data_IF_029206482005
#
_entry.id   IF_029206482005
#
_cell.length_a   1.000
_cell.length_b   1.000
_cell.length_c   1.000
_cell.angle_alpha   90.00
_cell.angle_beta   90.00
_cell.angle_gamma   90.00
#
_symmetry.space_group_name_H-M   'P 1'
#
loop_
_entity.id
_entity.type
_entity.pdbx_description
1 polymer ?
#
# COMPACT_ATOMS: atom_id res chain seq x y z
N UNK A 1 -9.46 5.20 -21.76
CA UNK A 1 -8.84 5.45 -20.17
C UNK A 1 -8.74 6.93 -20.30
N UNK A 2 -9.91 7.75 -19.39
CA UNK A 2 -9.33 8.87 -19.04
C UNK A 2 -8.36 9.43 -18.53
N UNK A 3 -7.83 10.62 -18.60
CA UNK A 3 -6.78 11.11 -17.81
C UNK A 3 -6.54 10.82 -16.24
N UNK A 4 -6.08 9.33 -15.65
CA UNK A 4 -6.20 8.98 -14.56
C UNK A 4 -4.17 9.57 -14.03
N UNK A 5 -3.88 10.06 -14.66
CA UNK A 5 -2.37 10.67 -13.69
C UNK A 5 -2.51 11.77 -12.76
N UNK A 6 -3.53 12.66 -13.64
CA UNK A 6 -3.44 14.09 -12.83
C UNK A 6 -4.27 13.98 -11.79
N UNK A 7 -5.21 12.59 -11.38
CA UNK A 7 -6.17 12.97 -10.63
C UNK A 7 -5.07 12.30 -9.83
N UNK A 8 -4.55 11.07 -9.38
CA UNK A 8 -3.57 10.44 -9.11
C UNK A 8 -2.31 10.93 -8.34
N UNK A 9 -1.61 11.93 -9.07
CA UNK A 9 -0.95 12.90 -8.60
C UNK A 9 -1.59 13.94 -7.33
N UNK A 10 -2.99 14.79 -7.53
CA UNK A 10 -3.62 15.43 -6.49
C UNK A 10 -4.05 14.01 -5.45
N UNK A 11 -4.49 13.00 -5.43
CA UNK A 11 -4.33 12.11 -4.32
C UNK A 11 -3.04 11.85 -3.67
N UNK A 12 -2.27 11.33 -4.62
CA UNK A 12 -0.70 11.60 -3.81
C UNK A 12 -0.45 12.35 -2.66
N UNK A 13 -0.77 13.97 -3.62
CA UNK A 13 -0.30 15.19 -2.66
C UNK A 13 -1.05 15.31 -1.60
N UNK A 14 -2.38 14.89 -1.52
CA UNK A 14 -3.30 14.60 -0.18
C UNK A 14 -3.07 14.07 0.35
N UNK A 15 -2.48 13.28 0.30
CA UNK A 15 -2.21 11.81 1.40
C UNK A 15 -1.33 12.52 1.92
N UNK A 16 0.03 13.10 1.16
CA UNK A 16 1.44 13.15 1.72
C UNK A 16 1.04 14.57 2.96
N UNK A 17 0.59 14.99 2.66
CA UNK A 17 -0.12 15.83 3.43
C UNK A 17 -0.72 15.56 4.67
N UNK A 18 -1.99 14.64 4.73
CA UNK A 18 -2.75 13.95 5.44
C UNK A 18 -1.72 13.40 6.41
N UNK A 19 -0.92 12.11 6.11
CA UNK A 19 0.24 11.84 6.67
C UNK A 19 1.16 12.47 7.36
N UNK A 20 1.79 14.28 6.98
CA UNK A 20 2.70 14.82 7.49
C UNK A 20 2.16 15.59 8.35
N UNK A 21 0.66 15.79 8.30
CA UNK A 21 -0.10 16.57 9.56
C UNK A 21 -0.08 15.71 10.10
N UNK A 22 -0.67 14.74 10.36
CA UNK A 22 -1.08 13.57 11.13
C UNK A 22 0.06 13.24 12.16
N UNK A 23 1.09 12.55 11.17
CA UNK A 23 2.57 12.30 11.96
C UNK A 23 3.16 13.72 13.24
N UNK A 24 2.96 15.01 12.54
CA UNK A 24 3.19 15.95 13.58
C UNK A 24 2.28 16.24 14.57
N UNK A 25 0.89 16.21 14.20
CA UNK A 25 -0.02 16.08 15.25
C UNK A 25 -0.05 14.85 16.52
N UNK A 26 0.52 13.82 16.07
CA UNK A 26 0.97 12.23 16.60
C UNK A 26 2.29 12.99 17.54
N UNK A 27 3.02 13.42 16.71
CA UNK A 27 4.41 13.68 17.71
C UNK A 27 4.08 14.92 18.62
N UNK A 28 3.18 15.89 18.43
CA UNK A 28 2.82 16.41 19.65
C UNK A 28 2.60 15.97 20.97
N UNK A 29 1.35 15.17 20.37
CA UNK A 29 0.46 14.39 21.59
C UNK A 29 1.41 13.53 22.24
N UNK A 30 2.26 12.84 21.59
CA UNK A 30 3.35 12.01 22.05
C UNK A 30 4.42 12.70 22.82
N UNK A 31 4.90 13.73 22.76
CA UNK A 31 5.79 14.74 23.56
C UNK A 31 4.85 15.00 24.47
N UNK A 32 3.81 15.25 24.56
CA UNK A 32 3.14 15.52 26.03
C UNK A 32 2.97 14.28 26.98
N UNK A 33 2.39 12.83 26.34
CA UNK A 33 2.52 12.16 27.28
C UNK A 33 4.13 12.06 27.54
N UNK A 34 5.21 12.24 26.66
CA UNK A 34 6.65 11.72 26.99
C UNK A 34 7.11 12.46 28.26
N UNK A 35 6.63 14.12 28.09
CA UNK A 35 7.03 14.59 29.51
C UNK A 35 6.09 13.92 30.99
N UNK A 36 5.03 13.19 31.11
CA UNK A 36 4.38 12.57 32.29
C UNK A 36 5.62 11.76 32.26
N UNK A 37 6.26 11.26 31.71
CA UNK A 37 7.25 10.38 32.14
C UNK A 37 8.37 10.13 32.02
N UNK A 38 9.22 9.68 33.16
CA UNK A 38 10.58 10.13 33.50
C UNK A 38 11.68 8.98 32.62
N UNK A 39 11.21 8.58 31.49
CA UNK A 39 11.98 7.78 30.98
C UNK A 39 11.89 8.64 29.72
N UNK A 40 13.77 8.76 29.45
CA UNK A 40 14.30 9.12 27.92
C UNK A 40 14.31 8.51 26.93
N UNK A 41 14.16 7.40 26.84
CA UNK A 41 14.43 6.49 25.88
C UNK A 41 12.80 6.15 25.26
N UNK A 42 11.92 5.93 26.37
CA UNK A 42 10.55 5.08 26.02
C UNK A 42 9.81 6.58 26.02
N UNK A 43 9.97 7.35 26.11
CA UNK A 43 9.07 8.96 25.87
C UNK A 43 9.71 9.35 24.27
N UNK A 44 11.30 8.91 23.78
CA UNK A 44 10.95 9.18 22.43
C UNK A 44 10.68 7.99 21.59
N UNK A 45 10.27 7.10 21.99
CA UNK A 45 9.72 5.58 21.57
C UNK A 45 8.10 5.78 21.60
N UNK A 46 7.46 6.50 22.67
CA UNK A 46 6.22 6.91 22.62
C UNK A 46 5.81 7.93 21.51
N UNK A 47 6.90 9.70 21.48
CA UNK A 47 6.49 10.23 20.62
C UNK A 47 6.53 9.76 18.66
N UNK A 48 7.68 8.58 18.85
CA UNK A 48 7.48 7.83 17.24
C UNK A 48 6.31 7.12 16.97
N UNK A 49 5.93 6.59 18.52
CA UNK A 49 4.83 5.34 18.22
C UNK A 49 3.37 6.09 17.85
N UNK A 50 3.35 7.30 18.33
CA UNK A 50 2.27 8.04 17.94
C UNK A 50 2.16 8.83 17.00
N UNK A 51 3.51 9.44 16.62
CA UNK A 51 3.38 9.62 14.92
C UNK A 51 3.49 8.70 14.33
N UNK A 52 3.46 7.86 14.35
CA UNK A 52 3.41 6.87 13.11
C UNK A 52 1.88 5.87 13.29
N UNK A 53 1.55 6.23 15.00
CA UNK A 53 -0.11 5.46 14.66
C UNK A 53 -0.94 6.69 14.11
N UNK A 54 -0.66 8.20 14.10
CA UNK A 54 -1.57 9.10 13.66
C UNK A 54 -1.73 9.53 12.28
N UNK A 55 -0.24 9.38 11.82
CA UNK A 55 0.26 9.50 10.34
C UNK A 55 -0.26 8.31 9.39
N UNK A 56 0.29 7.31 9.82
CA UNK A 56 -0.37 6.05 9.37
C UNK A 56 -1.62 5.59 8.69
N UNK A 57 -2.50 5.88 10.40
CA UNK A 57 -4.25 5.56 10.60
C UNK A 57 -4.60 6.06 9.50
N UNK A 58 -4.07 7.34 9.37
CA UNK A 58 -4.90 8.62 8.72
C UNK A 58 -4.45 8.44 7.01
N UNK A 59 -3.05 8.34 6.94
CA UNK A 59 -2.90 7.94 5.28
C UNK A 59 -3.60 7.09 5.45
N UNK A 60 -3.19 5.74 5.82
CA UNK A 60 -4.09 4.17 5.06
C UNK A 60 -5.93 4.70 4.95
N UNK A 61 -6.17 5.28 6.10
CA UNK A 61 -7.73 5.40 6.10
C UNK A 61 -8.04 6.49 4.62
N UNK A 62 -7.44 7.24 3.92
CA UNK A 62 -7.61 8.46 3.05
C UNK A 62 -7.37 7.34 1.72
N UNK A 63 -6.07 6.95 1.59
CA UNK A 63 -5.79 5.95 0.65
C UNK A 63 -7.20 5.29 0.42
N UNK A 64 -7.37 4.50 1.62
CA UNK A 64 -8.22 3.58 1.02
C UNK A 64 -9.77 3.59 0.67
N UNK A 65 -10.23 5.08 0.95
CA UNK A 65 -11.46 5.42 0.52
C UNK A 65 -11.05 6.26 -0.94
N UNK A 66 -9.77 6.35 -1.38
CA UNK A 66 -9.84 6.63 -2.79
C UNK A 66 -9.91 5.44 -3.57
N UNK A 67 -9.10 4.74 -2.92
CA UNK A 67 -8.67 3.04 -3.61
C UNK A 67 -10.66 2.35 -3.62
N UNK A 68 -11.34 2.85 -3.07
CA UNK A 68 -12.82 1.91 -2.96
C UNK A 68 -13.61 2.99 -3.93
N UNK A 69 -13.24 4.11 -4.05
CA UNK A 69 -13.58 4.84 -5.43
C UNK A 69 -13.34 4.16 -7.07
N UNK A 70 -12.07 3.25 -6.94
CA UNK A 70 -11.27 3.52 -7.96
C UNK A 70 -11.77 2.09 -8.21
N UNK A 71 -11.89 1.11 -7.43
CA UNK A 71 -12.49 -0.41 -7.40
C UNK A 71 -12.83 -0.84 -8.74
N UNK A 72 -13.98 -0.15 -9.11
CA UNK A 72 -14.96 -0.79 -10.24
C UNK A 72 -13.73 -0.53 -11.06
N UNK A 73 -12.96 0.42 -11.20
CA UNK A 73 -12.08 0.39 -12.93
C UNK A 73 -11.10 -1.02 -13.23
N UNK A 74 -10.62 -1.40 -11.43
CA UNK A 74 -10.13 -2.93 -11.51
C UNK A 74 -10.70 -3.73 -12.18
N UNK A 75 -12.13 -4.03 -11.62
CA UNK A 75 -12.68 -5.00 -11.87
C UNK A 75 -13.41 -5.06 -13.34
N UNK A 76 -13.57 -3.68 -13.73
CA UNK A 76 -14.06 -3.70 -14.90
C UNK A 76 -13.70 -4.52 -16.63
N UNK A 77 -12.61 -4.31 -16.33
CA UNK A 77 -12.01 -4.99 -17.78
C UNK A 77 -12.30 -6.83 -17.57
N UNK A 78 -12.56 -7.33 -16.10
CA UNK A 78 -12.70 -8.18 -15.83
C UNK A 78 -14.31 -9.22 -15.70
N UNK A 79 -14.95 -7.92 -16.32
CA UNK A 79 -16.28 -8.09 -15.83
C UNK A 79 -16.72 -9.14 -17.08
N UNK A 80 -17.86 -9.87 -16.74
CA UNK A 80 -18.59 -10.82 -17.46
C UNK A 80 -17.66 -11.80 -18.24
N UNK A 81 -16.40 -11.99 -17.94
CA UNK A 81 -15.74 -12.79 -18.39
C UNK A 81 -15.17 -14.22 -16.93
N UNK A 82 -15.86 -15.68 -17.87
CA UNK A 82 -15.59 -16.81 -17.07
C UNK A 82 -14.25 -16.67 -15.77
N UNK A 83 -14.94 -18.02 -15.50
CA UNK A 83 -13.23 -17.62 -14.37
C UNK A 83 -12.04 -18.58 -14.99
N UNK A 84 -12.47 -19.43 -16.60
CA UNK A 84 -10.89 -19.67 -16.63
C UNK A 84 -10.54 -18.27 -17.67
N UNK A 85 -10.86 -17.54 -18.45
CA UNK A 85 -10.13 -16.51 -19.30
C UNK A 85 -9.74 -15.30 -18.36
N UNK A 86 -10.37 -15.30 -17.04
CA UNK A 86 -9.89 -14.25 -15.84
C UNK A 86 -8.21 -15.01 -15.44
N UNK A 87 -8.52 -16.23 -15.14
CA UNK A 87 -7.04 -17.03 -14.84
C UNK A 87 -6.41 -16.93 -16.17
N UNK A 88 -6.11 -17.01 -17.26
CA UNK A 88 -5.42 -16.36 -18.37
C UNK A 88 -5.01 -15.51 -18.77
N UNK A 89 -5.87 -14.73 -18.48
CA UNK A 89 -5.30 -13.03 -18.35
C UNK A 89 -4.93 -12.75 -17.22
N UNK A 90 -4.48 -13.08 -15.80
CA UNK A 90 -3.94 -13.05 -14.47
C UNK A 90 -2.68 -14.00 -15.25
N UNK A 91 -2.70 -15.20 -15.46
CA UNK A 91 -1.38 -15.26 -15.83
C UNK A 91 -0.61 -14.83 -16.96
N UNK A 92 -1.12 -14.56 -17.54
CA UNK A 92 -0.43 -13.85 -19.39
C UNK A 92 0.26 -12.52 -18.42
N UNK A 93 -0.72 -11.49 -17.81
CA UNK A 93 0.13 -10.45 -17.30
C UNK A 93 1.26 -11.02 -16.44
N UNK A 94 1.32 -11.89 -15.67
CA UNK A 94 2.36 -12.17 -14.54
C UNK A 94 3.59 -12.87 -15.33
N UNK A 95 3.14 -13.64 -16.64
CA UNK A 95 4.40 -13.91 -17.29
C UNK A 95 5.22 -13.30 -18.43
N UNK A 96 4.24 -12.21 -18.39
CA UNK A 96 4.33 -11.09 -19.51
C UNK A 96 4.52 -11.59 -20.95
N UNK A 97 3.59 -12.74 -20.90
CA UNK A 97 3.48 -13.54 -22.61
C UNK A 97 1.71 -13.40 -23.39
N UNK A 98 1.45 -12.32 -24.19
CA UNK A 98 0.22 -11.64 -24.38
C UNK A 98 -0.53 -12.76 -25.23
N UNK A 99 -1.73 -12.69 -25.43
CA UNK A 99 -3.32 -13.50 -25.52
C UNK A 99 -3.17 -13.78 -26.71
N UNK A 100 -2.45 -14.99 -27.48
CA UNK A 100 -3.50 -14.53 -29.00
C UNK A 100 -4.91 -14.66 -29.01
N UNK A 101 -5.45 -14.32 -30.02
CA UNK A 101 -4.45 -13.17 -31.22
C UNK A 101 -4.43 -12.11 -30.15
N UNK A 102 -3.42 -11.16 -30.14
CA UNK A 102 -3.07 -9.76 -30.05
C UNK A 102 -4.13 -8.73 -30.12
N UNK A 103 -5.04 -8.93 -30.95
CA UNK A 103 -6.18 -7.52 -31.51
C UNK A 103 -7.80 -7.90 -30.74
N UNK A 104 -7.45 -9.27 -29.93
CA UNK A 104 -8.55 -10.14 -29.55
C UNK A 104 -8.89 -9.28 -28.53
N UNK A 105 -10.54 -9.52 -28.36
CA UNK A 105 -10.98 -8.84 -26.88
C UNK A 105 -10.31 -8.88 -25.67
N UNK A 106 -9.59 -10.64 -25.52
CA UNK A 106 -8.95 -10.70 -24.19
C UNK A 106 -7.54 -10.20 -24.12
N UNK A 107 -7.07 -9.76 -25.54
CA UNK A 107 -5.67 -9.13 -25.61
C UNK A 107 -6.42 -7.67 -24.59
N UNK A 108 -7.18 -6.70 -25.41
CA UNK A 108 -7.66 -6.08 -25.08
C UNK A 108 -7.86 -5.68 -23.57
N UNK A 109 -8.63 -6.23 -23.01
CA UNK A 109 -9.23 -6.68 -21.82
C UNK A 109 -7.83 -6.71 -20.61
N UNK A 110 -6.87 -7.66 -20.80
CA UNK A 110 -5.57 -7.76 -20.23
C UNK A 110 -4.91 -6.61 -20.22
N UNK A 111 -4.79 -5.76 -21.18
CA UNK A 111 -3.99 -4.60 -21.37
C UNK A 111 -4.75 -3.43 -20.48
N UNK A 112 -5.47 -3.41 -20.84
CA UNK A 112 -6.37 -2.56 -19.65
C UNK A 112 -6.14 -3.30 -18.61
N UNK A 113 -6.10 -4.41 -17.86
CA UNK A 113 -6.14 -4.61 -16.49
C UNK A 113 -4.38 -4.40 -16.39
N UNK A 114 -4.02 -4.21 -16.93
CA UNK A 114 -1.87 -4.34 -16.83
C UNK A 114 -1.94 -3.35 -16.46
N UNK A 115 -2.81 -1.88 -17.19
CA UNK A 115 -2.62 -0.76 -17.06
C UNK A 115 -3.10 -0.24 -15.86
N UNK A 116 -4.10 -1.06 -15.54
CA UNK A 116 -4.88 -0.60 -13.67
C UNK A 116 -4.27 -0.96 -12.96
N UNK A 117 -3.56 -2.34 -13.22
CA UNK A 117 -2.81 -2.88 -11.79
C UNK A 117 -1.25 -1.79 -11.93
N UNK A 118 -0.47 -1.28 -13.23
CA UNK A 118 0.35 -0.23 -12.89
C UNK A 118 0.06 0.54 -12.26
N UNK A 119 -0.94 1.40 -12.65
CA UNK A 119 -0.98 2.59 -12.11
C UNK A 119 -1.66 2.13 -10.96
N UNK A 120 -2.49 0.82 -10.16
CA UNK A 120 -2.99 1.35 -8.54
C UNK A 120 -2.63 0.23 -7.65
N UNK A 121 -1.45 -1.01 -8.18
CA UNK A 121 -1.01 -1.77 -7.19
C UNK A 121 0.22 -0.24 -6.33
N UNK A 122 0.95 0.65 -6.59
CA UNK A 122 1.87 1.68 -5.23
C UNK A 122 0.72 2.15 -4.44
N UNK A 123 -0.49 2.35 -5.02
CA UNK A 123 -1.07 2.95 -3.99
C UNK A 123 -2.01 2.16 -3.16
N UNK A 124 -1.97 1.22 -3.69
CA UNK A 124 -2.50 -0.20 -2.52
C UNK A 124 -1.36 -0.26 -1.70
N UNK A 125 -0.04 -0.60 -2.17
CA UNK A 125 0.73 -0.77 -0.95
C UNK A 125 0.91 0.09 -0.30
N UNK A 126 1.28 1.61 -1.04
CA UNK A 126 1.40 2.63 0.55
C UNK A 126 -0.14 2.21 1.64
N UNK A 127 -1.01 2.21 0.94
CA UNK A 127 -2.16 2.26 2.04
C UNK A 127 -1.82 0.89 2.87
N UNK A 128 -1.26 -0.22 2.70
CA UNK A 128 -1.21 -0.82 3.35
C UNK A 128 0.14 -1.17 4.53
N UNK A 129 1.09 -0.44 3.83
CA UNK A 129 2.16 0.20 4.39
C UNK A 129 2.24 1.57 5.60
N UNK A 130 1.15 2.04 5.03
CA UNK A 130 0.65 3.24 6.00
C UNK A 130 -0.04 2.53 7.35
N UNK A 131 -0.72 1.43 7.17
CA UNK A 131 -2.00 0.89 7.92
C UNK A 131 -1.13 0.02 8.85
N UNK A 132 0.00 -0.57 8.27
CA UNK A 132 1.02 -1.53 8.93
C UNK A 132 1.86 -0.98 10.18
N UNK A 133 2.30 0.65 9.60
CA UNK A 133 3.20 1.71 10.39
C UNK A 133 2.12 1.96 11.66
N UNK A 134 0.59 2.66 11.38
CA UNK A 134 -0.21 3.16 12.07
C UNK A 134 -0.72 1.86 13.14
N UNK A 135 -0.18 0.52 12.86
CA UNK A 135 -1.22 -0.49 14.06
C UNK A 135 0.23 -0.36 14.80
N UNK A 136 1.04 -0.67 13.79
CA UNK A 136 2.43 -1.02 14.91
C UNK A 136 3.30 -0.02 15.67
N UNK A 137 3.39 1.70 15.55
CA UNK A 137 3.53 2.55 15.85
C UNK A 137 3.14 2.43 17.48
N UNK A 138 2.49 2.20 18.00
CA UNK A 138 1.88 2.16 19.38
C UNK A 138 2.99 0.83 20.24
N UNK A 139 3.31 -0.07 19.47
CA UNK A 139 4.29 -0.83 20.02
C UNK A 139 5.21 -0.75 20.06
N UNK A 140 5.74 0.31 19.56
CA UNK A 140 7.70 0.74 19.94
C UNK A 140 7.47 1.44 21.48
N UNK A 141 6.45 1.56 21.74
CA UNK A 141 6.67 2.36 23.22
C UNK A 141 6.47 0.78 24.37
N UNK A 142 6.20 0.32 23.62
CA UNK A 142 6.15 -1.51 25.07
C UNK A 142 7.30 -2.35 24.33
N UNK A 143 8.06 -1.67 23.79
CA UNK A 143 9.44 -2.43 23.27
C UNK A 143 10.55 -1.72 25.16
N UNK A 144 9.95 -1.38 25.72
CA UNK A 144 10.65 -0.83 26.97
C UNK A 144 9.67 -0.88 28.01
N UNK A 145 8.84 -1.79 27.92
CA UNK A 145 8.44 -2.45 29.07
C UNK A 145 8.63 -2.70 30.10
N UNK A 146 8.63 -2.56 31.12
CA UNK A 146 9.41 -3.48 32.87
C UNK A 146 8.48 -4.92 32.35
N UNK A 147 7.10 -5.03 31.72
CA UNK A 147 6.20 -6.25 32.07
C UNK A 147 7.12 -7.21 30.71
N UNK A 148 7.85 -8.42 31.06
CA UNK A 148 8.58 -9.60 29.95
C UNK A 148 7.81 -10.17 29.11
N UNK A 149 6.31 -10.25 29.00
CA UNK A 149 5.30 -10.57 28.51
C UNK A 149 5.31 -9.63 27.50
N UNK A 150 4.93 -8.38 27.70
CA UNK A 150 4.69 -7.38 26.53
C UNK A 150 6.00 -6.85 26.23
N UNK A 151 7.41 -6.80 26.25
CA UNK A 151 8.05 -6.52 25.39
C UNK A 151 8.62 -7.96 24.22
N UNK A 152 8.79 -9.03 24.87
CA UNK A 152 8.62 -10.26 23.82
C UNK A 152 7.44 -9.99 22.78
N UNK A 153 5.91 -9.25 22.63
CA UNK A 153 4.78 -10.05 22.42
C UNK A 153 5.24 -8.40 20.70
N UNK A 154 5.57 -7.67 21.52
CA UNK A 154 5.92 -6.37 21.10
C UNK A 154 6.93 -6.73 19.98
N UNK A 155 8.16 -7.33 19.91
CA UNK A 155 9.40 -7.70 19.60
C UNK A 155 8.55 -8.49 18.47
N UNK A 156 8.09 -9.64 18.72
CA UNK A 156 7.49 -10.25 17.85
C UNK A 156 6.64 -9.67 16.63
N UNK A 157 5.41 -8.60 17.75
CA UNK A 157 4.90 -7.85 16.48
C UNK A 157 5.22 -7.02 15.87
N UNK A 158 6.39 -6.38 16.11
CA UNK A 158 7.05 -5.39 15.45
C UNK A 158 7.98 -6.33 14.20
N UNK A 159 8.82 -7.43 14.69
CA UNK A 159 9.50 -8.09 13.47
C UNK A 159 7.99 -8.72 12.26
N UNK A 160 7.19 -9.35 13.07
CA UNK A 160 6.12 -9.73 11.88
C UNK A 160 5.44 -8.76 11.23
N UNK A 161 5.43 -7.82 11.53
CA UNK A 161 4.57 -6.23 10.45
C UNK A 161 6.20 -5.89 10.01
N UNK A 162 7.49 -5.99 9.85
CA UNK A 162 8.43 -5.60 9.18
C UNK A 162 8.43 -6.34 8.05
N UNK A 163 8.30 -8.03 8.58
CA UNK A 163 8.75 -9.09 7.60
C UNK A 163 7.05 -8.74 6.62
N UNK A 164 6.24 -8.43 7.18
CA UNK A 164 4.78 -8.57 6.29
C UNK A 164 5.10 -7.78 5.31
N UNK A 165 5.58 -6.50 6.09
CA UNK A 165 5.83 -5.20 4.50
C UNK A 165 6.41 -5.31 3.95
N UNK A 166 8.21 -5.85 4.00
CA UNK A 166 8.80 -6.14 2.89
C UNK A 166 8.23 -7.17 1.92
N UNK A 167 7.55 -8.11 2.26
CA UNK A 167 7.25 -9.58 1.56
C UNK A 167 6.45 -8.99 0.76
N UNK A 168 5.39 -7.80 1.38
CA UNK A 168 4.57 -6.93 0.57
C UNK A 168 4.84 -6.02 -0.76
N UNK A 169 5.93 -5.16 -0.26
CA UNK A 169 6.53 -4.43 -1.09
C UNK A 169 7.47 -4.99 -2.08
N UNK A 170 8.02 -6.07 -2.05
CA UNK A 170 8.51 -6.81 -2.89
C UNK A 170 7.32 -7.57 -4.09
N UNK A 171 6.58 -8.23 -3.12
CA UNK A 171 5.40 -8.84 -4.27
C UNK A 171 5.03 -7.63 -5.11
N UNK A 172 4.18 -6.48 -4.21
CA UNK A 172 3.83 -5.32 -5.07
C UNK A 172 5.48 -4.83 -6.28
N UNK A 173 5.86 -4.96 -5.99
CA UNK A 173 7.25 -4.15 -7.16
C UNK A 173 7.23 -5.54 -8.18
N UNK A 174 7.17 -7.06 -7.86
CA UNK A 174 7.50 -8.00 -8.84
C UNK A 174 5.73 -7.83 -9.88
N UNK A 175 4.44 -7.57 -9.24
CA UNK A 175 3.90 -7.14 -10.07
C UNK A 175 3.72 -6.57 -11.09
N UNK A 176 3.99 -5.13 -10.03
CA UNK A 176 3.98 -3.76 -11.53
C UNK A 176 4.90 -4.21 -12.39
N UNK A 177 6.20 -4.39 -12.07
CA UNK A 177 7.13 -5.03 -13.05
C UNK A 177 7.03 -5.71 -14.11
N UNK A 178 5.97 -6.37 -13.81
CA UNK A 178 5.51 -7.50 -14.88
C UNK A 178 4.37 -7.16 -15.57
N UNK A 179 3.50 -6.17 -14.79
CA UNK A 179 2.33 -5.53 -15.33
C UNK A 179 3.09 -4.58 -16.76
N UNK A 180 4.16 -3.86 -16.12
CA UNK A 180 4.42 -3.01 -17.09
C UNK A 180 5.44 -3.67 -18.52
N UNK A 181 5.92 -5.20 -18.01
CA UNK A 181 7.05 -5.46 -18.95
C UNK A 181 5.70 -6.35 -20.31
N UNK A 182 4.14 -6.67 -19.26
CA UNK A 182 3.41 -7.52 -20.59
C UNK A 182 2.97 -6.19 -21.30
N UNK A 183 3.08 -4.88 -20.91
CA UNK A 183 1.87 -3.41 -22.16
C UNK A 183 3.36 -3.64 -23.18
N UNK A 184 4.66 -3.94 -22.47
CA UNK A 184 5.97 -3.35 -23.48
C UNK A 184 5.48 -4.35 -24.46
N UNK A 185 5.20 -5.35 -24.38
CA UNK A 185 4.80 -6.29 -25.52
C UNK A 185 3.83 -6.32 -26.35
N UNK A 186 2.56 -5.85 -25.62
CA UNK A 186 1.62 -5.62 -26.78
C UNK A 186 0.90 -4.65 -26.88
N UNK A 187 1.48 -3.62 -26.24
CA UNK A 187 2.00 -2.25 -27.02
C UNK A 187 2.88 -1.58 -27.34
N UNK A 188 3.60 -2.62 -28.14
CA UNK A 188 5.43 -1.74 -28.66
C UNK A 188 4.98 -0.33 -29.46
N UNK A 189 5.53 0.39 -28.76
CA UNK A 189 4.97 2.17 -29.19
C UNK A 189 4.77 2.28 -30.80
N UNK A 190 3.85 2.36 -30.80
CA UNK A 190 3.48 2.91 -32.37
C UNK A 190 4.29 4.60 -32.00
#
# INVERSE_FOLDING_TARGET
>A
MEDIGPTLDRARRRTTRIVAVGTVLGGVGGVVLALTSDSGLAGILIVIGIACAVGGLAGAVTLALYLTGLLPELSRPLAGLDRAARRAVSRSIRTATPIPPLDGELALRGAERARALALLLPYQTAQLVLLYVGIGGPQLAQLTSDEPWQIWFSRIFVAAVAVTAVAFVAWARRRTAAARRYLLVVEPAA
#
